data_IF_395263691598
#
_entry.id   IF_395263691598
#
_cell.length_a   1.000
_cell.length_b   1.000
_cell.length_c   1.000
_cell.angle_alpha   90.00
_cell.angle_beta   90.00
_cell.angle_gamma   90.00
#
_symmetry.space_group_name_H-M   'P 1'
#
loop_
_entity.id
_entity.type
_entity.pdbx_description
1 polymer ?
#
# COMPACT_ATOMS: atom_id res chain seq x y z
N UNK A 1 -28.70 -0.67 3.01
CA UNK A 1 -27.79 -1.24 2.05
C UNK A 1 -26.36 -0.55 2.71
N UNK A 2 -25.53 -1.83 2.73
CA UNK A 2 -24.29 -1.48 3.63
C UNK A 2 -23.37 -0.09 2.39
N UNK A 3 -23.64 -0.18 1.51
CA UNK A 3 -22.51 0.36 0.69
C UNK A 3 -23.30 1.96 1.26
N UNK A 4 -24.87 2.36 1.30
CA UNK A 4 -25.30 3.63 1.34
C UNK A 4 -24.72 3.83 3.03
N UNK A 5 -24.53 3.06 3.74
CA UNK A 5 -23.28 3.19 5.24
C UNK A 5 -22.25 3.61 5.19
N UNK A 6 -21.63 2.99 4.16
CA UNK A 6 -20.26 3.35 4.49
C UNK A 6 -20.13 4.54 3.47
N UNK A 7 -20.93 5.18 2.89
CA UNK A 7 -20.81 5.87 1.45
C UNK A 7 -21.14 7.35 2.56
N UNK A 8 -21.91 7.20 3.59
CA UNK A 8 -22.50 8.62 4.15
C UNK A 8 -21.86 9.59 4.65
N UNK A 9 -21.08 10.73 4.14
CA UNK A 9 -20.70 11.68 4.08
C UNK A 9 -19.34 11.72 3.42
N UNK A 10 -19.09 10.56 2.55
CA UNK A 10 -18.37 10.73 2.09
C UNK A 10 -18.61 10.76 0.68
N UNK A 11 -17.81 12.31 -0.09
CA UNK A 11 -17.85 12.85 -1.34
C UNK A 11 -16.87 13.11 -1.86
N UNK A 12 -15.60 12.29 -1.63
CA UNK A 12 -14.63 12.10 -2.91
C UNK A 12 -14.84 11.20 -3.71
N UNK A 13 -14.59 11.25 -5.23
CA UNK A 13 -14.85 10.17 -6.09
C UNK A 13 -13.97 9.07 -6.00
N UNK A 14 -14.32 7.87 -6.72
CA UNK A 14 -13.13 7.42 -7.09
C UNK A 14 -12.53 6.97 -8.26
N UNK A 15 -12.73 8.34 -8.78
CA UNK A 15 -11.12 8.78 -9.62
C UNK A 15 -9.68 8.83 -9.58
N UNK A 16 -9.84 8.85 -8.15
CA UNK A 16 -8.01 8.51 -7.84
C UNK A 16 -7.42 7.66 -7.54
N UNK A 17 -9.04 6.47 -7.93
CA UNK A 17 -8.06 4.73 -7.62
C UNK A 17 -7.29 4.27 -8.46
N UNK A 18 -6.75 4.93 -9.39
CA UNK A 18 -5.88 4.14 -10.36
C UNK A 18 -4.33 4.66 -9.61
N UNK A 19 -4.68 5.89 -9.56
CA UNK A 19 -3.34 6.67 -9.20
C UNK A 19 -3.00 6.05 -7.69
N UNK A 20 -3.93 6.04 -6.96
CA UNK A 20 -3.54 5.53 -5.03
C UNK A 20 -2.83 4.16 -5.74
N UNK A 21 -3.32 3.29 -6.21
CA UNK A 21 -2.69 1.97 -6.79
C UNK A 21 -0.99 2.10 -6.99
N UNK A 22 -0.75 3.01 -8.02
CA UNK A 22 0.37 3.35 -8.52
C UNK A 22 1.41 3.87 -7.24
N UNK A 23 0.44 4.63 -6.51
CA UNK A 23 1.14 5.87 -5.80
C UNK A 23 1.57 4.90 -4.42
N UNK A 24 0.77 3.68 -4.29
CA UNK A 24 0.95 2.81 -2.75
C UNK A 24 1.92 1.79 -3.80
N UNK A 25 2.38 1.37 -4.97
CA UNK A 25 3.10 0.72 -5.21
C UNK A 25 4.76 1.35 -5.06
N UNK A 26 4.60 2.56 -5.34
CA UNK A 26 6.09 3.64 -5.01
C UNK A 26 6.38 3.67 -4.06
N UNK A 27 5.26 3.42 -2.71
CA UNK A 27 5.83 3.35 -1.20
C UNK A 27 5.40 4.18 -0.84
N UNK A 28 4.73 5.17 -1.59
CA UNK A 28 4.37 6.51 -0.77
C UNK A 28 3.33 6.53 0.07
N UNK A 29 3.53 7.49 1.34
CA UNK A 29 2.46 7.74 2.65
C UNK A 29 1.39 8.22 2.22
N UNK A 30 0.22 7.83 2.75
CA UNK A 30 -1.09 8.47 2.48
C UNK A 30 -1.15 10.01 2.41
N UNK A 31 -0.15 10.62 3.39
CA UNK A 31 0.27 12.46 3.39
C UNK A 31 0.60 12.88 2.09
N UNK A 32 1.73 11.86 1.40
CA UNK A 32 1.90 12.24 0.28
C UNK A 32 1.39 12.26 -1.03
N UNK A 33 0.25 11.23 -0.81
CA UNK A 33 -0.49 10.54 -1.88
C UNK A 33 -1.53 12.05 -2.08
N UNK A 34 -1.94 12.77 -0.77
CA UNK A 34 -3.50 13.32 -0.71
C UNK A 34 -2.46 14.56 -1.14
N UNK A 35 -0.85 15.31 -1.01
CA UNK A 35 -0.41 16.31 -1.96
C UNK A 35 -0.74 16.08 -3.44
N UNK A 36 -0.49 15.27 -3.82
CA UNK A 36 0.35 14.91 -4.76
C UNK A 36 -1.37 15.12 -5.68
N UNK A 37 -2.43 14.24 -4.89
CA UNK A 37 -4.05 14.65 -5.85
C UNK A 37 -4.36 15.91 -5.60
N UNK A 38 -3.38 16.31 -4.86
CA UNK A 38 -4.25 17.96 -4.68
C UNK A 38 -5.88 18.47 -3.98
N UNK A 39 -5.84 16.94 -2.66
CA UNK A 39 -6.88 17.14 -1.90
C UNK A 39 -6.79 17.88 -0.59
N UNK A 40 -7.68 18.46 -0.26
CA UNK A 40 -7.96 19.50 0.91
C UNK A 40 -8.43 19.88 1.53
N UNK A 41 -8.74 20.55 2.69
CA UNK A 41 -9.95 20.26 4.12
C UNK A 41 -10.69 18.96 3.75
N UNK A 42 -11.64 18.89 3.91
CA UNK A 42 -13.15 17.75 3.86
C UNK A 42 -12.33 16.54 3.09
N UNK A 43 -12.02 16.96 1.68
CA UNK A 43 -11.70 15.75 0.84
C UNK A 43 -10.35 14.80 1.59
N UNK A 44 -9.49 15.92 2.06
CA UNK A 44 -8.04 15.27 2.65
C UNK A 44 -8.15 14.39 3.69
N UNK A 45 -9.35 14.71 4.84
CA UNK A 45 -9.76 14.45 5.96
C UNK A 45 -10.18 12.58 5.43
N UNK A 46 -11.26 12.51 4.60
CA UNK A 46 -11.83 11.99 4.18
C UNK A 46 -11.17 10.33 3.07
N UNK A 47 -9.80 11.49 2.91
CA UNK A 47 -8.79 10.29 2.11
C UNK A 47 -8.50 9.65 3.03
N UNK A 48 -7.83 10.25 4.15
CA UNK A 48 -6.90 9.91 5.38
C UNK A 48 -7.94 9.29 6.31
N UNK A 49 -9.22 9.39 6.40
CA UNK A 49 -9.70 8.12 7.01
C UNK A 49 -9.90 7.13 6.20
N UNK A 50 -10.76 6.95 5.00
CA UNK A 50 -11.22 5.77 4.16
C UNK A 50 -9.81 5.13 4.34
N UNK A 51 -8.32 5.51 3.69
CA UNK A 51 -6.81 4.84 3.56
C UNK A 51 -7.30 3.68 5.30
N UNK A 52 -8.02 4.15 6.41
CA UNK A 52 -7.82 3.33 7.38
C UNK A 52 -8.94 2.37 7.47
N UNK A 53 -9.87 2.39 6.65
CA UNK A 53 -10.69 1.49 6.74
C UNK A 53 -10.79 0.39 6.02
N UNK A 54 -10.84 -0.56 6.61
CA UNK A 54 -10.66 -2.15 5.72
C UNK A 54 -11.92 -2.54 5.07
N UNK A 55 -11.80 -2.91 4.02
CA UNK A 55 -12.62 -3.00 2.90
C UNK A 55 -12.79 -1.75 1.99
N UNK A 56 -12.95 -0.57 2.45
CA UNK A 56 -13.17 0.75 1.90
C UNK A 56 -12.03 0.52 0.14
N UNK A 57 -12.79 1.17 -0.84
CA UNK A 57 -11.86 1.03 -2.33
C UNK A 57 -10.38 1.82 -2.46
N UNK A 58 -10.19 2.76 -1.35
CA UNK A 58 -9.26 3.38 -1.58
C UNK A 58 -8.11 2.63 -0.83
N UNK A 59 -8.37 1.99 0.59
CA UNK A 59 -7.88 1.27 1.58
C UNK A 59 -6.87 0.12 0.85
N UNK A 60 -8.03 -0.56 -0.21
CA UNK A 60 -7.65 -1.47 -0.46
C UNK A 60 -6.77 -1.63 -2.41
N UNK A 61 -7.01 -0.24 -2.58
CA UNK A 61 -6.37 0.21 -3.54
C UNK A 61 -4.93 0.44 -3.23
N UNK A 62 -4.64 1.21 -2.14
CA UNK A 62 -2.93 1.34 -1.60
C UNK A 62 -2.58 0.14 -1.39
N UNK A 63 -3.31 -1.11 -0.38
CA UNK A 63 -2.87 -1.97 -0.17
C UNK A 63 -2.26 -2.85 -1.48
N UNK A 64 -2.85 -2.79 -2.28
CA UNK A 64 -2.73 -3.85 -3.42
C UNK A 64 -1.46 -3.26 -4.01
N UNK A 65 -1.46 -2.00 -4.53
CA UNK A 65 -0.26 -1.09 -5.01
C UNK A 65 0.52 -1.93 -4.23
N UNK A 66 0.94 -1.65 -2.81
CA UNK A 66 2.01 -1.87 -2.29
C UNK A 66 2.45 -3.14 -2.11
N UNK A 67 1.57 -3.81 -2.28
CA UNK A 67 1.76 -5.02 -2.37
C UNK A 67 2.42 -5.69 -3.87
N UNK A 68 2.12 -4.92 -4.88
CA UNK A 68 2.63 -5.12 -6.44
C UNK A 68 4.04 -5.09 -6.31
N UNK A 69 4.20 -3.35 -5.82
CA UNK A 69 5.78 -2.73 -5.61
C UNK A 69 6.35 -3.19 -4.86
N UNK A 70 6.47 -4.16 -4.23
CA UNK A 70 7.07 -4.65 -3.53
C UNK A 70 7.34 -6.36 -4.20
N UNK A 71 6.22 -7.08 -4.79
CA UNK A 71 6.75 -8.20 -5.47
C UNK A 71 7.50 -8.10 -6.50
N UNK A 72 7.32 -7.28 -7.12
CA UNK A 72 8.32 -6.48 -8.61
C UNK A 72 9.66 -6.00 -7.79
N UNK A 73 9.90 -5.48 -6.78
CA UNK A 73 11.21 -5.49 -6.26
C UNK A 73 12.00 -6.63 -6.14
N UNK A 74 11.13 -7.83 -5.16
CA UNK A 74 11.63 -9.46 -5.26
C UNK A 74 11.90 -9.77 -6.85
N UNK A 75 10.85 -9.89 -7.32
CA UNK A 75 11.26 -10.46 -8.85
C UNK A 75 12.36 -9.92 -9.11
N UNK A 76 12.84 -8.89 -9.45
CA UNK A 76 13.96 -8.38 -9.97
C UNK A 76 15.11 -8.48 -9.17
N UNK A 77 15.29 -8.65 -7.71
CA UNK A 77 16.43 -9.08 -7.03
C UNK A 77 16.16 -10.99 -7.00
N UNK A 78 15.44 -11.22 -7.36
CA UNK A 78 15.43 -12.92 -7.54
C UNK A 78 15.71 -13.37 -9.32
N UNK A 79 15.97 -12.43 -9.81
CA UNK A 79 16.37 -12.50 -11.17
C UNK A 79 17.73 -12.21 -11.31
N UNK A 80 18.35 -11.31 -10.17
CA UNK A 80 19.52 -10.84 -10.68
C UNK A 80 20.44 -12.02 -9.47
N UNK A 81 19.89 -12.50 -8.12
CA UNK A 81 20.11 -14.02 -7.31
C UNK A 81 20.90 -14.92 -8.27
N UNK A 82 19.69 -15.49 -9.49
CA UNK A 82 19.87 -16.21 -10.15
C UNK A 82 21.09 -16.34 -11.19
N UNK A 83 21.39 -15.25 -11.73
CA UNK A 83 22.71 -14.34 -11.98
C UNK A 83 23.77 -14.44 -11.35
N UNK A 84 24.00 -14.81 -9.83
CA UNK A 84 24.67 -14.66 -9.32
C UNK A 84 25.14 -13.91 -8.63
N UNK A 85 24.24 -12.63 -8.43
CA UNK A 85 24.64 -11.46 -8.34
C UNK A 85 24.58 -11.55 -6.42
N UNK A 86 25.44 -11.23 -6.05
CA UNK A 86 25.56 -11.95 -4.63
C UNK A 86 24.88 -10.47 -3.44
N UNK A 87 25.21 -8.97 -3.98
CA UNK A 87 24.97 -8.00 -3.75
C UNK A 87 22.61 -8.61 -3.47
N UNK A 88 22.21 -8.86 -4.94
CA UNK A 88 20.86 -9.10 -4.78
C UNK A 88 20.75 -10.40 -3.82
N UNK A 89 21.34 -11.15 -3.97
CA UNK A 89 21.04 -12.59 -3.25
C UNK A 89 20.70 -11.79 -1.50
N UNK A 90 21.88 -11.20 -0.61
CA UNK A 90 21.54 -10.40 0.40
C UNK A 90 20.35 -9.80 0.57
N UNK A 91 20.07 -9.10 -0.20
CA UNK A 91 18.76 -7.98 0.04
C UNK A 91 17.64 -8.74 -0.26
N UNK A 92 17.30 -9.70 -1.16
CA UNK A 92 16.73 -11.03 -1.23
C UNK A 92 15.81 -11.27 0.58
N UNK A 93 16.84 -12.12 1.10
CA UNK A 93 16.92 -12.71 2.03
C UNK A 93 17.14 -11.63 3.20
N UNK A 94 17.61 -10.61 3.07
CA UNK A 94 16.73 -9.37 4.31
C UNK A 94 15.39 -8.56 3.93
N UNK A 95 15.00 -8.91 2.67
CA UNK A 95 13.61 -8.65 2.56
C UNK A 95 12.42 -9.35 2.95
N UNK A 96 12.82 -10.87 2.76
CA UNK A 96 12.46 -12.16 3.53
C UNK A 96 12.17 -12.27 5.30
N UNK A 97 13.33 -12.34 5.37
CA UNK A 97 13.45 -11.83 7.00
C UNK A 97 12.71 -11.00 7.80
N UNK A 98 12.91 -9.66 7.31
CA UNK A 98 12.08 -8.57 7.44
C UNK A 98 10.15 -8.87 7.17
N UNK A 99 9.92 -9.33 6.31
CA UNK A 99 9.04 -9.63 6.03
C UNK A 99 8.29 -11.15 7.06
N UNK A 100 8.96 -12.41 7.12
CA UNK A 100 8.23 -12.91 8.31
C UNK A 100 8.04 -13.01 9.77
N UNK A 101 9.32 -11.39 9.86
CA UNK A 101 9.30 -11.49 11.56
C UNK A 101 7.90 -10.32 11.38
N UNK A 102 8.17 -9.19 10.40
CA UNK A 102 6.65 -8.41 10.25
C UNK A 102 5.53 -9.66 10.88
N UNK A 103 5.54 -10.43 10.24
CA UNK A 103 4.32 -11.19 10.02
C UNK A 103 3.64 -11.90 11.48
N UNK A 104 5.08 -12.53 11.89
CA UNK A 104 5.14 -12.94 13.25
C UNK A 104 4.78 -12.08 14.41
N UNK A 105 4.87 -11.03 14.54
CA UNK A 105 4.83 -9.87 15.02
C UNK A 105 2.90 -9.66 15.37
N UNK A 106 3.05 -9.42 14.07
CA UNK A 106 1.31 -9.17 13.80
C UNK A 106 0.52 -10.43 14.37
N UNK A 107 0.93 -11.59 13.95
CA UNK A 107 0.25 -12.70 14.13
C UNK A 107 0.44 -12.87 15.48
N UNK A 108 0.88 -12.44 16.39
CA UNK A 108 1.44 -12.75 17.63
C UNK A 108 1.22 -11.90 18.80
N UNK A 109 0.87 -10.12 18.34
CA UNK A 109 0.63 -9.16 19.09
C UNK A 109 -0.12 -8.17 19.18
N UNK A 110 -0.80 -8.55 17.76
CA UNK A 110 -1.24 -7.37 16.76
C UNK A 110 -1.32 -6.44 16.30
N UNK A 111 -0.14 -6.15 16.00
CA UNK A 111 0.95 -4.84 15.74
C UNK A 111 1.65 -5.28 14.36
#
# INVERSE_FOLDING_TARGET
MQDEISKVGFTLSEEHIPQVRTFGALGYTPERICKLLGLRGNERVEFLLRMRIVGDTYCEAYKHGRALGEYNIDAELAKKAEDGDIESIKLLEARKNERVEKDLRNELFGI
#
